data_IF_635212899452
#
_entry.id   IF_635212899452
#
_cell.length_a   1.000
_cell.length_b   1.000
_cell.length_c   1.000
_cell.angle_alpha   90.00
_cell.angle_beta   90.00
_cell.angle_gamma   90.00
#
_symmetry.space_group_name_H-M   'P 1'
#
loop_
_entity.id
_entity.type
_entity.pdbx_description
1 polymer ?
#
# COMPACT_ATOMS: atom_id res chain seq x y z
N UNK A 1 11.42 2.49 10.29
CA UNK A 1 9.75 2.34 9.80
C UNK A 1 9.61 1.86 8.75
N UNK A 2 10.16 1.69 7.93
CA UNK A 2 10.19 -0.03 6.47
C UNK A 2 10.00 -0.67 7.35
N UNK A 3 10.85 -1.12 7.84
CA UNK A 3 10.52 -2.72 8.52
C UNK A 3 9.60 -3.00 9.68
N UNK A 4 9.05 -1.69 10.26
CA UNK A 4 7.48 -2.27 10.78
C UNK A 4 6.33 -1.73 9.88
N UNK A 5 6.81 -1.78 8.88
CA UNK A 5 5.21 -1.66 7.79
C UNK A 5 5.27 -2.87 7.19
N UNK A 6 6.34 -3.87 6.58
CA UNK A 6 6.63 -4.86 6.42
C UNK A 6 6.06 -5.95 7.13
N UNK A 7 6.77 -5.82 8.42
CA UNK A 7 5.77 -6.79 9.67
C UNK A 7 4.46 -6.90 9.61
N UNK A 8 4.13 -5.73 10.25
CA UNK A 8 2.33 -4.95 9.64
C UNK A 8 1.53 -5.99 8.76
N UNK A 9 2.42 -5.74 7.35
CA UNK A 9 1.62 -6.29 6.06
C UNK A 9 2.23 -7.97 6.03
N UNK A 10 3.36 -8.79 6.69
CA UNK A 10 3.32 -9.92 6.26
C UNK A 10 2.82 -10.52 7.52
N UNK A 11 2.30 -9.95 8.83
CA UNK A 11 1.23 -10.41 9.56
C UNK A 11 -0.02 -10.35 9.07
N UNK A 12 -0.65 -8.90 9.11
CA UNK A 12 -2.08 -9.17 8.19
C UNK A 12 -1.91 -10.27 7.31
N UNK A 13 -0.85 -10.54 6.11
CA UNK A 13 -1.24 -11.40 5.25
C UNK A 13 -0.87 -12.83 5.22
N UNK A 14 -0.02 -13.14 6.47
CA UNK A 14 0.69 -14.43 6.81
C UNK A 14 1.65 -14.85 5.56
N UNK A 15 2.37 -13.30 5.65
CA UNK A 15 3.52 -14.01 4.28
C UNK A 15 4.89 -14.60 5.44
N UNK A 16 5.37 -14.98 4.64
CA UNK A 16 6.70 -15.63 5.04
C UNK A 16 7.67 -14.61 4.84
N UNK A 17 8.89 -14.24 5.68
CA UNK A 17 9.67 -13.53 4.99
C UNK A 17 10.72 -14.17 4.79
N UNK A 18 11.09 -13.50 3.24
CA UNK A 18 11.76 -13.76 2.06
C UNK A 18 12.80 -12.93 2.66
N UNK A 19 12.67 -11.74 2.66
CA UNK A 19 13.78 -10.49 2.56
C UNK A 19 13.30 -9.25 3.20
N UNK A 20 14.38 -8.50 3.48
CA UNK A 20 14.27 -6.90 4.36
C UNK A 20 14.49 -6.20 3.21
N UNK A 21 12.70 -5.56 3.49
CA UNK A 21 12.49 -4.66 2.35
C UNK A 21 13.62 -3.17 2.43
N UNK A 22 13.83 -3.01 3.71
CA UNK A 22 15.03 -2.44 4.03
C UNK A 22 16.28 -1.84 3.18
N UNK A 23 17.13 -3.34 2.83
CA UNK A 23 18.16 -3.61 1.73
C UNK A 23 17.63 -3.49 0.30
N UNK A 24 16.41 -2.92 0.09
CA UNK A 24 16.29 -2.45 -1.22
C UNK A 24 15.60 -1.11 -1.29
N UNK A 25 16.14 -0.25 -0.49
CA UNK A 25 15.84 1.01 -0.50
C UNK A 25 16.70 1.59 -0.76
N UNK A 26 16.24 2.64 -1.63
CA UNK A 26 17.73 3.39 -2.44
C UNK A 26 17.08 5.20 -1.91
N UNK A 27 18.49 6.02 -1.83
CA UNK A 27 17.79 7.05 -1.13
C UNK A 27 18.51 7.90 -2.13
N UNK A 28 19.22 7.82 -2.99
CA UNK A 28 19.83 8.65 -3.63
C UNK A 28 18.71 8.89 -5.27
N UNK A 29 18.54 9.72 -5.55
CA UNK A 29 17.78 10.34 -6.35
C UNK A 29 18.67 10.08 -7.72
N UNK A 30 20.10 10.39 -7.75
CA UNK A 30 20.31 9.70 -9.16
C UNK A 30 20.87 8.49 -9.35
N UNK A 31 21.10 7.73 -7.98
CA UNK A 31 20.86 6.45 -8.17
C UNK A 31 19.45 6.06 -8.71
N UNK A 32 18.40 6.41 -8.14
CA UNK A 32 17.04 6.04 -8.29
C UNK A 32 17.08 5.86 -10.15
N UNK A 33 17.26 7.50 -10.39
CA UNK A 33 16.98 7.42 -11.72
C UNK A 33 17.83 7.31 -12.97
N UNK A 34 18.89 6.26 -12.57
CA UNK A 34 19.92 5.54 -12.96
C UNK A 34 19.48 4.35 -13.29
N UNK A 35 18.66 3.92 -12.00
CA UNK A 35 17.53 2.64 -12.30
C UNK A 35 16.23 3.13 -13.17
N UNK A 36 15.79 3.96 -13.35
CA UNK A 36 14.63 4.27 -13.89
C UNK A 36 13.38 5.36 -13.34
N UNK A 37 13.85 5.38 -12.34
CA UNK A 37 12.58 6.22 -11.36
C UNK A 37 12.18 7.45 -12.37
N UNK A 38 11.23 7.71 -12.15
CA UNK A 38 10.62 9.24 -13.06
C UNK A 38 10.72 10.20 -12.12
N UNK A 39 10.95 10.57 -10.76
CA UNK A 39 11.08 11.61 -10.07
C UNK A 39 10.50 12.25 -9.89
N UNK A 40 8.98 12.13 -10.71
CA UNK A 40 7.51 11.96 -10.11
C UNK A 40 6.99 12.31 -8.79
N UNK A 41 7.36 11.01 -8.11
CA UNK A 41 7.09 10.90 -6.71
C UNK A 41 8.12 10.45 -5.68
N UNK A 42 7.94 10.69 -4.39
CA UNK A 42 8.64 10.69 -3.18
C UNK A 42 8.56 8.90 -2.81
N UNK A 43 8.09 8.06 -3.79
CA UNK A 43 8.26 6.78 -3.75
C UNK A 43 8.00 6.16 -4.96
N UNK A 44 9.25 5.16 -5.23
CA UNK A 44 8.61 4.46 -6.58
C UNK A 44 9.37 3.04 -6.57
N UNK A 45 8.41 2.37 -7.00
CA UNK A 45 9.11 1.00 -7.32
C UNK A 45 9.44 0.41 -8.86
N UNK A 46 11.04 0.49 -8.51
CA UNK A 46 11.82 0.11 -9.69
C UNK A 46 11.79 -1.53 -9.72
N UNK A 47 11.36 -1.23 -10.92
CA UNK A 47 11.64 -2.99 -11.23
C UNK A 47 12.21 -2.98 -12.92
N UNK A 48 13.31 -4.08 -12.80
CA UNK A 48 14.00 -4.61 -14.37
C UNK A 48 13.51 -6.02 -14.36
N UNK A 49 12.77 -6.43 -15.54
CA UNK A 49 12.88 -7.85 -15.97
C UNK A 49 14.06 -8.09 -16.95
N UNK A 50 15.04 -8.71 -16.74
CA UNK A 50 16.20 -9.15 -17.67
C UNK A 50 16.28 -10.51 -17.31
N UNK A 51 16.04 -11.48 -18.64
CA UNK A 51 16.19 -12.89 -18.70
C UNK A 51 15.97 -13.53 -17.89
N UNK A 52 14.20 -13.24 -17.21
CA UNK A 52 13.84 -14.21 -16.26
C UNK A 52 13.81 -13.88 -14.86
N UNK A 53 15.20 -13.05 -14.77
CA UNK A 53 15.33 -12.52 -13.31
C UNK A 53 14.42 -11.16 -13.34
N UNK A 54 14.36 -11.10 -12.41
CA UNK A 54 13.68 -9.36 -11.20
C UNK A 54 14.85 -8.85 -10.43
N UNK A 55 14.87 -8.05 -10.85
CA UNK A 55 15.53 -6.83 -10.07
C UNK A 55 14.56 -5.76 -9.64
N UNK A 56 14.62 -5.67 -8.24
CA UNK A 56 13.86 -4.78 -7.55
C UNK A 56 14.39 -3.20 -7.01
N UNK A 57 13.95 -2.48 -6.63
CA UNK A 57 14.48 -1.34 -5.88
C UNK A 57 13.15 -0.57 -5.47
N UNK A 58 13.42 0.20 -4.46
CA UNK A 58 12.27 1.17 -3.81
C UNK A 58 12.98 2.29 -3.28
N UNK A 59 12.62 3.06 -4.49
CA UNK A 59 13.08 4.42 -3.76
C UNK A 59 12.25 5.35 -3.10
N UNK A 60 12.50 5.89 -2.22
CA UNK A 60 11.97 6.90 -1.05
C UNK A 60 12.64 8.24 -1.12
N UNK A 61 12.46 9.05 -0.95
CA UNK A 61 13.14 10.85 -1.27
C UNK A 61 13.20 10.90 0.00
N UNK A 62 14.43 11.55 0.15
CA UNK A 62 14.75 11.79 1.62
C UNK A 62 14.07 12.09 2.61
N UNK A 63 13.71 13.71 1.73
CA UNK A 63 12.36 14.57 2.85
C UNK A 63 11.25 13.44 3.58
N UNK A 64 10.62 12.40 2.73
CA UNK A 64 9.83 11.68 3.40
C UNK A 64 9.95 11.17 4.44
N UNK A 65 11.48 10.26 4.48
CA UNK A 65 12.29 9.24 5.20
C UNK A 65 12.50 10.44 6.70
N UNK A 66 12.77 11.62 6.28
CA UNK A 66 12.97 12.66 7.38
C UNK A 66 11.68 12.88 8.29
N UNK A 67 10.68 13.25 7.49
CA UNK A 67 8.88 12.58 7.86
C UNK A 67 8.73 11.59 9.21
N UNK A 68 9.01 10.76 8.29
CA UNK A 68 8.82 9.48 8.83
C UNK A 68 9.61 9.15 10.29
N UNK A 69 10.69 9.56 9.80
CA UNK A 69 11.87 9.31 11.25
C UNK A 69 11.24 10.31 12.60
N UNK A 70 10.90 11.52 12.13
CA UNK A 70 10.11 12.52 13.13
C UNK A 70 8.80 11.70 13.82
N UNK A 71 7.90 10.98 13.09
CA UNK A 71 6.90 10.25 13.96
C UNK A 71 7.66 9.47 14.92
N UNK A 72 8.36 8.38 14.34
CA UNK A 72 9.11 7.77 15.24
C UNK A 72 9.79 8.00 16.61
N UNK A 73 9.64 9.15 16.90
CA UNK A 73 10.04 10.12 18.19
C UNK A 73 9.30 10.37 19.05
N UNK A 74 7.42 10.48 18.40
CA UNK A 74 6.15 11.16 19.22
C UNK A 74 6.04 9.70 19.73
N UNK A 75 6.06 10.01 21.13
CA UNK A 75 5.24 8.84 22.03
C UNK A 75 3.46 9.13 21.70
N UNK A 76 3.35 7.42 21.61
CA UNK A 76 1.94 7.52 21.28
C UNK A 76 1.25 8.11 20.08
N UNK A 77 1.67 8.65 19.03
CA UNK A 77 1.80 9.50 17.97
C UNK A 77 -0.05 9.56 17.54
N UNK A 78 -0.60 10.08 17.38
CA UNK A 78 -1.86 10.32 16.60
C UNK A 78 -1.31 10.43 14.85
N UNK A 79 -1.88 9.99 14.22
CA UNK A 79 -1.31 9.99 12.98
C UNK A 79 -2.09 10.92 12.43
N UNK A 80 -1.87 12.76 12.73
CA UNK A 80 -2.29 14.16 11.88
C UNK A 80 -1.73 14.01 10.64
N UNK A 81 -2.71 14.92 9.99
CA UNK A 81 -2.61 14.48 8.64
C UNK A 81 -1.70 14.33 7.42
N UNK A 82 -0.35 15.56 7.97
CA UNK A 82 0.57 15.64 7.38
C UNK A 82 1.43 14.15 7.22
N UNK A 83 1.28 13.51 8.59
CA UNK A 83 2.14 12.45 9.12
C UNK A 83 1.30 10.81 8.60
N UNK A 84 0.08 11.33 8.03
CA UNK A 84 -0.27 10.02 7.73
C UNK A 84 -0.44 9.87 6.32
N UNK A 85 -0.35 11.51 5.60
CA UNK A 85 0.20 10.72 4.01
C UNK A 85 1.87 10.29 3.92
N UNK A 86 2.51 10.83 5.08
CA UNK A 86 3.61 10.71 4.76
C UNK A 86 3.60 8.60 4.79
N UNK A 87 2.86 8.47 6.29
CA UNK A 87 2.78 7.15 6.41
C UNK A 87 2.34 6.31 5.07
N UNK A 88 1.33 6.78 4.69
CA UNK A 88 0.57 6.16 3.33
C UNK A 88 1.82 6.06 2.22
N UNK A 89 2.09 6.80 1.99
CA UNK A 89 3.42 6.65 0.61
C UNK A 89 4.32 5.47 1.28
N UNK A 90 5.16 5.83 2.43
CA UNK A 90 5.74 4.47 2.58
C UNK A 90 5.00 3.27 2.45
N UNK A 91 3.75 3.31 3.05
CA UNK A 91 2.48 2.06 3.25
C UNK A 91 2.63 1.47 1.52
N UNK A 92 2.41 2.16 0.74
CA UNK A 92 2.04 2.17 -0.85
C UNK A 92 3.65 1.18 -1.31
N UNK A 93 4.43 1.98 -0.94
CA UNK A 93 6.08 1.32 -1.36
C UNK A 93 6.52 -0.02 -1.08
N UNK A 94 6.30 0.25 0.47
CA UNK A 94 6.06 -1.44 0.70
C UNK A 94 5.29 -2.62 0.67
N UNK A 95 4.42 -1.68 0.36
CA UNK A 95 3.16 -3.07 -0.30
C UNK A 95 3.43 -3.39 -1.52
N UNK A 96 3.42 -2.50 -2.33
CA UNK A 96 4.45 -2.74 -3.89
C UNK A 96 5.39 -3.98 -3.87
N UNK A 97 6.34 -3.50 -2.90
CA UNK A 97 7.79 -4.33 -2.94
C UNK A 97 7.32 -6.42 -2.09
N UNK A 98 6.02 -5.99 -1.94
CA UNK A 98 6.03 -7.10 -0.86
C UNK A 98 4.57 -8.09 -1.63
N UNK A 99 3.85 -7.53 -2.69
CA UNK A 99 2.97 -8.02 -3.12
C UNK A 99 3.66 -8.58 -4.67
N UNK A 100 4.60 -7.69 -5.12
CA UNK A 100 5.38 -7.95 -6.60
C UNK A 100 6.11 -9.31 -6.02
N UNK A 101 6.59 -9.04 -4.74
CA UNK A 101 7.90 -10.24 -4.48
C UNK A 101 6.79 -11.45 -4.54
N UNK A 102 5.77 -11.50 -3.71
CA UNK A 102 4.91 -12.64 -3.17
C UNK A 102 4.86 -13.40 -4.42
N UNK A 103 4.07 -12.82 -5.42
CA UNK A 103 3.29 -13.50 -6.62
C UNK A 103 4.37 -13.61 -7.30
N UNK A 104 5.68 -13.15 -7.70
CA UNK A 104 7.15 -13.52 -8.46
C UNK A 104 7.28 -15.39 -7.66
N UNK A 105 7.23 -14.90 -6.39
CA UNK A 105 7.63 -16.55 -5.50
C UNK A 105 6.58 -17.62 -5.96
N UNK A 106 5.31 -16.59 -6.25
CA UNK A 106 4.44 -18.32 -6.78
C UNK A 106 3.76 -17.88 -8.42
N UNK A 107 5.13 -17.80 -8.69
CA UNK A 107 4.72 -17.97 -10.38
C UNK A 107 3.77 -17.28 -11.24
N UNK A 108 3.68 -16.12 -10.21
CA UNK A 108 2.36 -15.41 -11.13
C UNK A 108 2.89 -13.84 -11.46
N UNK A 109 2.28 -13.39 -12.44
CA UNK A 109 2.28 -12.28 -13.09
C UNK A 109 1.41 -11.37 -12.70
N UNK A 110 1.73 -10.22 -11.95
CA UNK A 110 1.09 -8.81 -11.49
C UNK A 110 1.00 -8.03 -12.56
N UNK A 111 -0.46 -7.53 -12.68
CA UNK A 111 -0.92 -5.93 -13.79
C UNK A 111 -0.24 -4.71 -12.58
N UNK A 112 0.03 -3.92 -13.42
CA UNK A 112 0.24 -2.33 -12.50
C UNK A 112 -1.37 -2.42 -11.91
N UNK A 113 -2.53 -2.32 -12.53
CA UNK A 113 -3.68 -1.90 -11.47
C UNK A 113 -4.03 -2.85 -10.43
N UNK A 114 -3.42 -4.49 -10.42
CA UNK A 114 -3.24 -5.03 -9.02
C UNK A 114 -2.60 -4.57 -8.17
N UNK A 115 -1.04 -4.07 -8.59
CA UNK A 115 -0.35 -2.96 -7.72
C UNK A 115 -1.02 -1.97 -6.88
N UNK A 116 -1.28 -1.18 -7.69
CA UNK A 116 -2.35 0.07 -7.43
C UNK A 116 -3.35 -0.33 -6.37
N UNK A 117 -4.11 -1.07 -6.83
CA UNK A 117 -5.23 -1.22 -6.30
C UNK A 117 -4.76 -2.13 -4.73
N UNK A 118 -4.55 -3.02 -4.54
CA UNK A 118 -3.30 -3.76 -3.40
C UNK A 118 -3.31 -2.54 -2.52
N UNK A 119 -2.35 -1.48 -2.80
CA UNK A 119 -1.39 -0.65 -2.16
C UNK A 119 -2.73 -0.24 -1.46
N UNK A 120 -3.46 0.51 -2.14
CA UNK A 120 -4.50 1.15 -1.20
C UNK A 120 -5.55 0.70 -0.74
N UNK A 121 -5.44 -0.54 -0.56
CA UNK A 121 -6.34 -1.60 0.61
C UNK A 121 -5.57 -2.00 1.63
N UNK A 122 -4.16 -1.94 1.36
CA UNK A 122 -3.07 -1.83 2.18
C UNK A 122 -2.85 -0.85 3.58
N UNK A 123 -3.49 0.52 2.62
CA UNK A 123 -2.81 1.55 3.21
C UNK A 123 -4.14 1.77 4.17
N UNK A 124 -5.97 1.71 3.76
CA UNK A 124 -6.79 1.92 4.79
C UNK A 124 -6.71 0.29 5.75
N UNK A 125 -5.91 -0.69 5.45
CA UNK A 125 -5.84 -1.77 6.36
C UNK A 125 -5.08 -1.38 7.52
N UNK A 126 -3.82 -0.96 7.45
CA UNK A 126 -2.74 -0.47 7.85
C UNK A 126 -3.09 0.45 8.83
N UNK A 127 -3.88 1.55 8.70
CA UNK A 127 -4.21 2.45 9.22
C UNK A 127 -5.50 2.40 10.21
N UNK A 128 -6.64 1.11 9.80
CA UNK A 128 -7.40 0.76 10.74
C UNK A 128 -7.33 -0.01 11.63
N UNK A 129 -6.02 -0.95 11.36
CA UNK A 129 -5.26 -1.53 12.37
C UNK A 129 -4.34 -0.73 13.83
N UNK A 130 -3.62 0.22 12.72
CA UNK A 130 -2.80 0.85 13.68
C UNK A 130 -4.33 1.76 15.39
N UNK A 131 -5.28 2.31 14.40
CA UNK A 131 -6.33 2.59 15.46
C UNK A 131 -7.24 1.61 16.15
N UNK A 132 -6.95 0.20 15.83
CA UNK A 132 -8.09 -0.65 16.43
C UNK A 132 -8.55 -0.41 17.78
N UNK A 133 -7.48 -0.16 18.73
CA UNK A 133 -7.48 0.07 19.86
C UNK A 133 -8.44 1.38 20.60
N UNK A 134 -7.61 2.45 20.11
CA UNK A 134 -8.12 3.38 19.84
C UNK A 134 -8.91 4.33 19.20
N UNK A 135 -10.41 3.62 18.95
CA UNK A 135 -11.67 4.10 18.12
C UNK A 135 -11.44 4.39 17.00
N UNK A 136 -10.94 2.95 16.05
CA UNK A 136 -11.09 2.69 14.85
C UNK A 136 -12.73 2.48 14.47
N UNK A 137 -13.60 2.42 15.34
CA UNK A 137 -15.07 1.85 14.55
C UNK A 137 -15.60 3.76 14.48
N UNK A 138 -14.89 4.94 14.94
CA UNK A 138 -15.56 6.02 14.81
C UNK A 138 -14.88 6.65 13.54
N UNK A 139 -13.79 6.55 13.76
CA UNK A 139 -12.36 6.93 12.37
C UNK A 139 -12.25 6.78 11.43
N UNK A 140 -12.63 4.82 10.66
CA UNK A 140 -12.79 3.95 9.59
C UNK A 140 -13.34 4.79 8.90
N UNK A 141 -14.71 5.01 9.21
CA UNK A 141 -15.58 5.82 8.22
C UNK A 141 -14.69 7.36 7.38
N UNK A 142 -14.36 8.18 8.50
CA UNK A 142 -13.27 9.57 8.27
C UNK A 142 -12.39 9.02 7.19
N UNK A 143 -11.61 8.04 8.07
CA UNK A 143 -10.18 7.13 7.08
C UNK A 143 -10.43 6.91 5.45
N UNK A 144 -11.81 6.20 5.47
CA UNK A 144 -12.24 6.03 3.71
C UNK A 144 -12.69 7.03 3.08
N UNK A 145 -13.28 8.31 3.90
CA UNK A 145 -13.25 9.48 2.80
C UNK A 145 -12.48 10.27 2.35
N UNK A 146 -11.25 9.89 3.25
CA UNK A 146 -10.41 10.66 3.13
C UNK A 146 -9.32 10.01 2.08
N UNK A 147 -9.47 8.76 2.29
CA UNK A 147 -8.45 8.22 1.32
C UNK A 147 -8.72 7.81 -0.21
N UNK A 148 -10.34 7.64 -0.08
CA UNK A 148 -10.89 7.77 -1.49
C UNK A 148 -12.05 8.44 -2.23
N UNK A 149 -12.45 9.73 -1.39
CA UNK A 149 -13.25 10.77 -1.75
C UNK A 149 -12.23 12.23 -2.22
N UNK A 150 -11.50 12.15 -1.36
CA UNK A 150 -10.35 13.50 -1.04
C UNK A 150 -8.94 13.31 -1.80
N UNK A 151 -8.81 12.46 -3.32
CA UNK A 151 -7.86 12.02 -3.70
C UNK A 151 -7.09 13.19 -4.65
N UNK A 152 -6.00 13.55 -4.74
CA UNK A 152 -5.39 14.20 -5.88
C UNK A 152 -4.20 13.41 -6.40
N UNK A 153 -4.22 13.26 -7.27
CA UNK A 153 -3.15 12.45 -8.55
C UNK A 153 -2.61 13.61 -8.73
N UNK A 154 -1.19 12.86 -8.87
CA UNK A 154 0.13 13.62 -9.84
C UNK A 154 -0.31 14.34 -10.95
N UNK A 155 0.70 15.80 -11.11
CA UNK A 155 0.83 16.56 -12.07
C UNK A 155 1.04 15.84 -13.45
N UNK A 156 0.75 15.73 -14.41
CA UNK A 156 1.29 15.22 -15.72
C UNK A 156 1.28 13.97 -15.91
N UNK A 157 0.54 12.97 -15.50
CA UNK A 157 0.24 11.63 -15.92
C UNK A 157 -0.53 11.66 -17.10
N UNK A 158 -0.27 10.53 -17.94
CA UNK A 158 -0.87 10.32 -18.83
C UNK A 158 -2.20 9.99 -18.94
N UNK A 159 -3.12 9.60 -20.15
CA UNK A 159 -4.76 9.32 -20.09
C UNK A 159 -4.77 7.88 -19.08
N UNK A 160 -3.74 6.78 -19.47
CA UNK A 160 -3.96 5.47 -19.10
C UNK A 160 -3.02 5.34 -17.70
N UNK A 161 -2.47 6.27 -17.27
CA UNK A 161 -2.04 5.77 -16.31
C UNK A 161 -3.04 6.52 -15.08
N UNK A 162 -3.15 8.07 -15.37
CA UNK A 162 -5.01 8.73 -14.77
C UNK A 162 -5.72 7.42 -15.03
N UNK A 163 -6.94 6.63 -15.99
CA UNK A 163 -7.38 6.09 -16.05
C UNK A 163 -7.40 5.08 -14.79
N UNK A 164 -5.71 4.44 -14.67
CA UNK A 164 -5.39 3.06 -14.06
C UNK A 164 -5.73 3.56 -12.28
N UNK A 165 -5.39 4.56 -12.30
CA UNK A 165 -5.54 5.32 -10.55
C UNK A 165 -6.91 5.79 -9.98
N UNK A 166 -7.60 6.06 -11.09
CA UNK A 166 -9.19 6.18 -10.89
C UNK A 166 -9.32 4.46 -10.53
N UNK A 167 -9.30 3.94 -11.47
CA UNK A 167 -10.25 2.54 -11.77
C UNK A 167 -9.39 1.84 -10.41
N UNK A 168 -8.13 1.86 -9.98
CA UNK A 168 -7.56 1.53 -8.36
C UNK A 168 -8.42 1.72 -7.46
N UNK A 169 -8.41 3.33 -7.52
CA UNK A 169 -9.21 4.36 -6.33
C UNK A 169 -10.58 3.62 -6.20
N UNK A 170 -11.42 3.60 -7.45
CA UNK A 170 -12.67 3.36 -7.32
C UNK A 170 -12.82 1.51 -6.80
N UNK A 171 -11.93 0.96 -7.32
CA UNK A 171 -12.11 -0.54 -6.70
C UNK A 171 -11.84 -0.75 -5.09
N UNK A 172 -11.05 -0.35 -4.33
CA UNK A 172 -10.22 -0.61 -2.91
C UNK A 172 -11.59 0.36 -2.17
N UNK A 173 -12.34 1.66 -2.84
CA UNK A 173 -12.85 2.04 -1.80
C UNK A 173 -14.00 1.30 -2.26
N UNK A 174 -15.23 0.80 -2.99
CA UNK A 174 -15.98 -0.19 -3.03
C UNK A 174 -15.31 -1.48 -2.07
N UNK A 175 -14.58 -2.03 -2.02
CA UNK A 175 -14.07 -2.95 -1.04
C UNK A 175 -13.74 -2.56 0.52
N UNK A 176 -13.14 -1.45 0.82
CA UNK A 176 -12.96 -0.95 1.93
C UNK A 176 -13.96 -0.44 2.62
N UNK A 177 -15.15 -0.30 1.55
CA UNK A 177 -16.43 0.23 2.05
C UNK A 177 -16.84 -1.07 2.55
N UNK A 178 -17.09 -2.07 2.18
CA UNK A 178 -17.01 -3.37 2.44
C UNK A 178 -16.97 -4.07 4.24
N UNK A 179 -14.99 -3.43 4.08
CA UNK A 179 -14.65 -3.94 5.44
C UNK A 179 -15.17 -2.99 6.74
N UNK A 180 -15.68 -1.95 6.69
CA UNK A 180 -15.80 -0.87 7.46
C UNK A 180 -17.38 -1.80 8.39
N UNK A 181 -18.03 -2.48 7.88
CA UNK A 181 -19.06 -3.25 9.18
C UNK A 181 -18.27 -4.27 9.88
N UNK A 182 -17.05 -4.67 9.58
CA UNK A 182 -15.99 -5.89 10.27
C UNK A 182 -15.54 -4.94 11.36
N UNK A 183 -15.22 -3.71 11.39
CA UNK A 183 -14.86 -2.43 11.98
C UNK A 183 -15.58 -2.29 12.66
N UNK A 184 -16.77 -1.69 12.57
CA UNK A 184 -18.14 -1.44 13.45
C UNK A 184 -18.87 -2.56 14.07
N UNK A 185 -18.37 -3.86 13.93
CA UNK A 185 -18.69 -4.35 14.43
C UNK A 185 -17.38 -5.09 15.41
N UNK A 186 -16.16 -4.87 15.43
CA UNK A 186 -14.92 -5.14 15.90
C UNK A 186 -14.81 -6.89 15.81
N UNK A 187 -15.08 -7.03 14.18
CA UNK A 187 -14.38 -8.23 13.81
C UNK A 187 -12.98 -8.61 13.34
N UNK A 188 -12.12 -8.41 14.15
CA UNK A 188 -11.39 -8.39 13.69
C UNK A 188 -10.95 -9.98 13.10
N UNK A 189 -11.15 -11.00 13.48
CA UNK A 189 -10.89 -12.48 12.88
C UNK A 189 -11.40 -12.07 11.14
N UNK A 190 -13.22 -11.76 11.17
CA UNK A 190 -13.64 -11.39 9.83
C UNK A 190 -12.84 -10.49 8.72
N UNK A 191 -12.41 -9.27 9.29
CA UNK A 191 -11.36 -7.95 8.46
C UNK A 191 -10.07 -8.84 8.08
N UNK A 192 -9.57 -9.70 8.65
CA UNK A 192 -8.59 -10.43 8.73
C UNK A 192 -8.76 -11.71 7.32
N UNK A 193 -9.89 -12.31 7.91
CA UNK A 193 -9.94 -13.54 6.60
C UNK A 193 -10.27 -12.94 5.25
N UNK A 194 -11.14 -11.27 5.61
CA UNK A 194 -11.38 -11.14 3.98
C UNK A 194 -10.26 -10.49 3.16
N UNK A 195 -9.26 -9.92 3.70
CA UNK A 195 -8.03 -9.35 3.30
C UNK A 195 -7.20 -10.16 3.05
N UNK A 196 -6.70 -11.40 4.16
CA UNK A 196 -6.08 -12.69 3.36
C UNK A 196 -6.92 -12.89 1.68
N UNK A 197 -7.97 -13.18 1.88
CA UNK A 197 -9.02 -13.99 0.85
C UNK A 197 -8.46 -12.87 -0.54
N UNK A 198 -8.63 -11.85 -0.14
CA UNK A 198 -8.44 -11.00 -1.61
C UNK A 198 -6.95 -11.18 -2.15
N UNK A 199 -6.41 -10.68 -1.17
CA UNK A 199 -4.82 -10.62 -1.11
C UNK A 199 -4.37 -11.90 -1.98
N UNK A 200 -5.08 -12.94 -1.93
CA UNK A 200 -4.39 -14.64 -2.76
C UNK A 200 -5.00 -14.87 -4.10
N UNK A 201 -6.21 -13.81 -4.22
CA UNK A 201 -7.23 -13.59 -5.55
C UNK A 201 -6.11 -13.90 -7.42
N UNK A 202 -6.01 -14.16 -7.92
CA UNK A 202 -5.41 -13.83 -8.99
C UNK A 202 -6.18 -12.61 -9.78
N UNK A 203 -5.06 -11.78 -10.82
CA UNK A 203 -5.53 -10.47 -11.12
C UNK A 203 -7.42 -10.43 -11.50
N UNK A 204 -7.72 -11.08 -12.07
CA UNK A 204 -9.31 -10.79 -12.93
C UNK A 204 -9.87 -11.19 -11.98
N UNK A 205 -9.90 -12.31 -11.01
CA UNK A 205 -10.67 -12.90 -9.87
C UNK A 205 -10.59 -11.72 -8.99
N UNK A 206 -9.33 -11.24 -8.70
CA UNK A 206 -9.49 -10.19 -7.63
C UNK A 206 -9.94 -8.57 -7.50
N UNK A 207 -10.28 -8.52 -8.67
CA UNK A 207 -10.25 -7.12 -9.72
C UNK A 207 -11.61 -6.98 -9.02
N UNK A 208 -12.84 -8.20 -9.87
CA UNK A 208 -13.80 -8.48 -9.89
C UNK A 208 -14.57 -9.17 -8.14
N UNK A 209 -13.74 -9.46 -7.34
CA UNK A 209 -13.98 -9.56 -6.20
C UNK A 209 -14.32 -8.48 -5.46
N UNK A 210 -13.52 -7.36 -5.52
CA UNK A 210 -13.48 -5.47 -5.19
C UNK A 210 -14.70 -5.36 -5.54
N UNK A 211 -14.80 -5.10 -6.77
CA UNK A 211 -15.81 -4.52 -7.61
C UNK A 211 -17.56 -4.68 -6.91
N UNK A 212 -17.25 -5.52 -6.46
CA UNK A 212 -18.90 -6.49 -5.78
C UNK A 212 -19.47 -5.30 -4.43
N UNK A 213 -20.27 -4.74 -5.30
CA UNK A 213 -20.82 -3.60 -4.26
C UNK A 213 -21.47 -4.32 -2.94
N UNK A 214 -21.49 -3.29 -1.99
CA UNK A 214 -21.56 -3.62 -0.32
C UNK A 214 -22.84 -4.48 -0.08
#
# INVERSE_FOLDING_TARGET
>A
MVDRVQQQLESIYQLERHFEVGDFVVQDAAVARALGATGRADEELLVLEEKGELEVALYFAPALLERLRALETVPGGTLVDDEMDAYCRLAEGVSHFLYLAWAAHHGRKVTLLELETQAEVDKFALCVLHKWNDGARTWAAELHRRLFERVSYLPGLSGDERHRYEEANRLSAAYCQRLLRHVAERRMDRLLAELRYSYRLGAEAKLRYLARAA
#
